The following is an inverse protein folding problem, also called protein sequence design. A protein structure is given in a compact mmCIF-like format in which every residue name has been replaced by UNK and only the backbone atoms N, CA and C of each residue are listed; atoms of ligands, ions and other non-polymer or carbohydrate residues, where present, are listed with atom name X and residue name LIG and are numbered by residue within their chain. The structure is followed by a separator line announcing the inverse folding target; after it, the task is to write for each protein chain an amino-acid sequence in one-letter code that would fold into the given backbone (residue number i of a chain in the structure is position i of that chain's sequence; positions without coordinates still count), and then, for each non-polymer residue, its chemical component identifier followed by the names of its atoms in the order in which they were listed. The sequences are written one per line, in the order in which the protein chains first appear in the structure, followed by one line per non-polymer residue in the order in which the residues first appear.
data_IF_737708867678
#
_entry.id   IF_737708867678
#
_cell.length_a   1.000
_cell.length_b   1.000
_cell.length_c   1.000
_cell.angle_alpha   90.00
_cell.angle_beta   90.00
_cell.angle_gamma   90.00
#
_symmetry.space_group_name_H-M   'P 1'
#
loop_
_entity.id
_entity.type
_entity.pdbx_description
1 polymer ?
#
# COMPACT_ATOMS: atom_id res chain seq x y z
N UNK A 1 2.62 25.70 -64.46
CA UNK A 1 2.33 25.33 -62.84
C UNK A 1 2.35 23.93 -62.85
N UNK A 2 2.99 23.07 -61.83
CA UNK A 2 3.13 23.08 -61.12
C UNK A 2 2.30 21.77 -60.12
N UNK A 3 2.76 20.34 -59.48
CA UNK A 3 2.16 19.24 -58.86
C UNK A 3 1.81 18.43 -59.48
N UNK A 4 2.88 17.05 -59.71
CA UNK A 4 2.56 15.73 -59.62
C UNK A 4 2.07 15.40 -58.26
N UNK A 5 1.04 14.74 -58.50
CA UNK A 5 0.95 13.40 -57.38
C UNK A 5 0.36 12.09 -57.34
N UNK A 6 1.21 11.16 -58.58
CA UNK A 6 1.20 10.04 -57.96
C UNK A 6 0.00 8.86 -57.32
N UNK A 7 -0.93 8.64 -58.00
CA UNK A 7 -2.00 7.14 -57.98
C UNK A 7 -0.47 6.12 -58.56
N UNK A 8 0.08 5.81 -58.00
CA UNK A 8 0.76 4.70 -57.89
C UNK A 8 0.48 3.55 -57.05
N UNK A 9 -0.71 3.12 -57.39
CA UNK A 9 -1.49 1.70 -56.78
C UNK A 9 -0.18 0.57 -57.18
N UNK A 10 0.94 0.06 -56.60
CA UNK A 10 1.52 -1.00 -56.98
C UNK A 10 2.09 -1.32 -55.13
N UNK A 11 1.72 -2.47 -55.18
CA UNK A 11 2.04 -3.72 -54.47
C UNK A 11 3.39 -3.17 -53.33
N UNK A 12 2.53 -2.98 -52.19
CA UNK A 12 3.47 -3.63 -50.87
C UNK A 12 2.52 -4.19 -50.09
N UNK A 13 2.28 -5.93 -50.65
CA UNK A 13 2.65 -6.51 -50.04
C UNK A 13 3.53 -7.15 -48.79
N UNK A 14 3.87 -5.87 -47.82
CA UNK A 14 5.08 -6.30 -46.78
C UNK A 14 4.09 -7.94 -46.34
N UNK A 15 4.67 -8.72 -46.34
CA UNK A 15 4.64 -10.11 -45.60
C UNK A 15 4.75 -10.29 -44.17
N UNK A 16 3.81 -9.62 -43.85
CA UNK A 16 3.47 -10.01 -42.77
C UNK A 16 4.24 -11.76 -42.36
N UNK A 17 5.30 -11.53 -42.38
CA UNK A 17 6.15 -12.94 -41.92
C UNK A 17 5.58 -13.09 -40.35
N UNK A 18 4.26 -13.70 -40.25
CA UNK A 18 3.93 -14.60 -38.98
C UNK A 18 5.41 -15.19 -38.56
N UNK A 19 6.83 -14.25 -38.04
CA UNK A 19 7.45 -14.64 -37.15
C UNK A 19 6.53 -15.64 -35.79
N UNK A 20 6.30 -16.77 -35.90
CA UNK A 20 5.77 -17.91 -35.04
C UNK A 20 6.37 -17.06 -33.71
N UNK A 21 5.89 -16.70 -32.55
CA UNK A 21 7.04 -16.42 -31.97
C UNK A 21 7.34 -17.84 -31.45
N UNK A 22 8.78 -17.89 -31.05
CA UNK A 22 9.23 -19.10 -30.83
C UNK A 22 8.18 -19.70 -29.32
N UNK A 23 7.93 -20.59 -28.76
CA UNK A 23 7.18 -21.51 -27.69
C UNK A 23 8.54 -20.84 -26.76
N UNK A 24 8.09 -20.20 -25.48
CA UNK A 24 9.33 -19.97 -24.72
C UNK A 24 10.06 -20.99 -24.38
N UNK A 25 11.09 -21.15 -24.19
CA UNK A 25 11.72 -22.05 -23.74
C UNK A 25 11.56 -22.33 -22.05
N UNK A 26 11.21 -21.44 -21.46
CA UNK A 26 10.76 -21.18 -19.90
C UNK A 26 9.59 -21.74 -19.70
N UNK A 27 9.49 -22.78 -18.62
CA UNK A 27 8.18 -23.19 -18.17
C UNK A 27 7.44 -22.35 -17.08
N UNK A 28 6.02 -21.40 -17.41
CA UNK A 28 5.51 -21.16 -16.53
C UNK A 28 5.01 -21.65 -15.20
N UNK A 29 5.30 -21.23 -14.14
CA UNK A 29 5.10 -21.69 -12.89
C UNK A 29 3.49 -21.40 -12.50
N UNK A 30 2.56 -22.42 -13.06
CA UNK A 30 0.94 -22.37 -12.73
C UNK A 30 0.92 -22.52 -11.52
N UNK A 31 0.39 -21.80 -10.70
CA UNK A 31 -0.22 -22.23 -9.05
C UNK A 31 0.64 -20.94 -8.38
N UNK A 32 1.44 -20.31 -8.82
CA UNK A 32 2.57 -19.21 -8.31
C UNK A 32 1.96 -17.74 -8.78
N UNK A 33 1.28 -17.48 -7.27
CA UNK A 33 1.08 -15.45 -7.44
C UNK A 33 1.75 -15.49 -6.46
N UNK A 34 2.21 -14.81 -5.96
CA UNK A 34 3.30 -14.17 -4.72
C UNK A 34 3.36 -12.56 -4.83
N UNK A 35 3.17 -12.27 -3.07
CA UNK A 35 3.86 -10.46 -3.29
C UNK A 35 5.25 -10.76 -3.33
N UNK A 36 5.69 -9.63 -3.84
CA UNK A 36 7.36 -9.26 -4.09
C UNK A 36 7.55 -8.39 -2.79
N UNK A 37 8.76 -8.46 -2.38
CA UNK A 37 8.65 -7.31 -1.62
C UNK A 37 10.56 -7.08 -1.97
N UNK A 38 10.57 -5.83 -1.49
CA UNK A 38 12.10 -5.24 -1.46
C UNK A 38 12.46 -5.24 0.23
N UNK A 39 13.50 -5.12 0.75
CA UNK A 39 13.80 -4.59 1.92
C UNK A 39 12.57 -4.61 3.30
N UNK A 40 11.99 -5.80 2.98
CA UNK A 40 10.37 -6.10 3.52
C UNK A 40 9.15 -5.56 2.83
N UNK A 41 9.61 -4.31 2.22
CA UNK A 41 8.19 -3.69 1.73
C UNK A 41 7.21 -3.78 0.28
N UNK A 42 6.39 -3.89 0.24
CA UNK A 42 5.53 -4.90 -0.83
C UNK A 42 5.97 -4.13 -2.24
N UNK A 43 5.95 -4.92 -3.60
CA UNK A 43 6.08 -3.64 -4.79
C UNK A 43 4.35 -4.37 -5.17
N UNK A 44 3.80 -2.55 -5.66
CA UNK A 44 2.97 -2.73 -6.21
C UNK A 44 3.13 -2.18 -8.12
N UNK A 45 1.94 -1.67 -8.81
CA UNK A 45 1.79 -1.52 -9.37
C UNK A 45 0.34 -0.43 -10.22
N UNK A 46 1.18 0.66 -10.18
CA UNK A 46 -0.35 1.72 -10.86
C UNK A 46 -0.72 1.33 -12.37
N UNK A 47 -1.55 2.24 -12.28
CA UNK A 47 -2.40 2.24 -13.25
C UNK A 47 -1.86 2.56 -14.86
N UNK A 48 -0.40 3.26 -14.97
CA UNK A 48 0.38 3.53 -15.78
C UNK A 48 1.38 2.38 -16.06
N UNK A 49 1.13 1.44 -14.99
CA UNK A 49 2.11 -0.19 -14.98
C UNK A 49 3.51 0.52 -14.57
N UNK A 50 3.96 1.35 -13.83
CA UNK A 50 4.74 1.81 -12.93
C UNK A 50 4.76 0.58 -12.00
N UNK A 51 6.18 -0.06 -11.66
CA UNK A 51 6.36 -1.16 -10.69
C UNK A 51 6.69 -0.14 -9.65
N UNK A 52 5.80 -0.26 -8.32
CA UNK A 52 6.38 0.91 -7.29
C UNK A 52 6.58 0.23 -6.24
N UNK A 53 7.75 0.62 -5.44
CA UNK A 53 8.12 0.08 -3.76
C UNK A 53 7.04 0.47 -2.76
N UNK A 54 6.32 -0.13 -1.50
CA UNK A 54 4.93 0.08 -0.83
C UNK A 54 3.89 0.32 -1.00
N UNK A 55 3.19 0.51 -0.30
CA UNK A 55 1.32 0.54 -0.79
C UNK A 55 1.21 -0.61 -1.10
N UNK A 56 -0.14 -0.77 -1.99
CA UNK A 56 -0.83 -1.65 -2.38
C UNK A 56 -0.18 -2.77 -2.50
N UNK A 57 -0.42 -4.41 -2.45
CA UNK A 57 0.22 -5.33 -2.71
C UNK A 57 0.04 -5.38 -4.22
N UNK A 58 1.00 -6.24 -4.56
CA UNK A 58 0.59 -6.87 -6.30
C UNK A 58 0.72 -7.87 -6.44
N UNK A 59 0.29 -8.87 -6.97
CA UNK A 59 0.50 -10.39 -6.77
C UNK A 59 1.49 -10.68 -8.58
N UNK A 60 2.53 -11.65 -8.65
CA UNK A 60 3.22 -11.92 -9.53
C UNK A 60 3.43 -13.08 -9.98
N UNK A 61 3.44 -13.84 -10.69
CA UNK A 61 4.25 -14.83 -10.86
C UNK A 61 5.34 -14.97 -11.97
N UNK A 62 5.97 -15.96 -11.55
CA UNK A 62 7.57 -16.52 -12.56
C UNK A 62 7.27 -17.42 -13.82
N UNK A 63 8.35 -17.44 -14.48
CA UNK A 63 8.26 -19.10 -15.28
C UNK A 63 10.05 -18.60 -15.18
N UNK A 64 10.48 -20.13 -15.22
CA UNK A 64 11.61 -20.77 -14.95
C UNK A 64 12.54 -21.06 -16.33
N UNK A 65 13.14 -20.21 -17.17
CA UNK A 65 13.71 -20.74 -18.41
C UNK A 65 14.96 -21.41 -18.27
N UNK A 66 15.87 -21.07 -16.95
CA UNK A 66 17.35 -21.88 -17.17
C UNK A 66 16.87 -22.30 -15.24
N UNK A 67 17.49 -23.52 -14.72
CA UNK A 67 17.76 -24.36 -13.53
C UNK A 67 19.69 -24.82 -13.77
N UNK A 68 20.52 -23.64 -13.17
CA UNK A 68 21.72 -24.67 -13.39
C UNK A 68 22.24 -24.81 -11.55
N UNK A 69 22.51 -25.77 -11.18
CA UNK A 69 22.98 -26.54 -10.08
C UNK A 69 24.46 -25.72 -10.04
N UNK A 70 24.37 -24.70 -9.28
CA UNK A 70 26.34 -24.51 -8.49
C UNK A 70 26.53 -25.05 -7.34
N UNK A 71 27.56 -25.90 -7.84
CA UNK A 71 28.63 -26.47 -6.70
C UNK A 71 27.86 -28.01 -6.31
N UNK A 72 29.23 -28.67 -5.73
CA UNK A 72 29.11 -30.02 -5.35
C UNK A 72 27.80 -30.82 -4.07
N UNK A 73 26.77 -30.02 -3.74
CA UNK A 73 25.69 -30.24 -3.20
C UNK A 73 25.05 -29.66 -3.23
N UNK A 74 24.58 -29.38 -4.94
CA UNK A 74 23.05 -28.76 -5.11
C UNK A 74 22.33 -27.78 -4.15
N UNK A 75 22.95 -27.12 -3.27
CA UNK A 75 22.41 -26.26 -2.73
C UNK A 75 22.22 -24.53 -3.28
N UNK A 76 22.72 -24.51 -4.29
CA UNK A 76 22.39 -23.31 -4.63
C UNK A 76 22.21 -23.27 -6.19
N UNK A 77 21.16 -23.67 -6.45
CA UNK A 77 20.59 -23.16 -7.69
C UNK A 77 20.19 -21.84 -7.82
N UNK A 78 21.18 -21.37 -9.18
CA UNK A 78 20.78 -20.36 -9.63
C UNK A 78 19.86 -20.42 -10.87
N UNK A 79 18.57 -20.23 -10.48
CA UNK A 79 17.50 -20.11 -11.43
C UNK A 79 17.41 -19.22 -12.55
N UNK A 80 16.96 -19.00 -13.56
CA UNK A 80 17.11 -17.82 -14.58
C UNK A 80 15.61 -18.05 -15.03
N UNK A 81 14.70 -17.04 -15.21
CA UNK A 81 13.57 -16.72 -15.90
C UNK A 81 12.85 -14.85 -15.77
N UNK A 82 11.86 -15.06 -15.87
CA UNK A 82 11.02 -13.96 -15.77
C UNK A 82 9.85 -13.59 -15.06
N UNK A 83 9.84 -12.67 -14.73
CA UNK A 83 8.99 -12.25 -14.20
C UNK A 83 7.56 -11.49 -14.39
N UNK A 84 5.82 -11.75 -14.08
CA UNK A 84 5.07 -11.15 -14.83
C UNK A 84 4.02 -10.80 -14.12
N UNK A 85 2.82 -9.84 -14.05
CA UNK A 85 2.03 -9.95 -14.09
C UNK A 85 0.66 -11.13 -13.22
N UNK A 86 0.69 -11.62 -12.52
CA UNK A 86 -0.26 -12.88 -11.72
C UNK A 86 -1.47 -12.58 -12.91
N UNK A 87 -2.28 -11.12 -12.60
CA UNK A 87 -3.45 -10.94 -13.73
C UNK A 87 -3.18 -11.09 -14.96
N UNK A 88 -2.32 -10.48 -15.47
CA UNK A 88 -1.60 -10.46 -17.08
C UNK A 88 -0.32 -10.84 -17.41
N UNK A 89 -0.56 -12.73 -17.44
CA UNK A 89 0.55 -13.25 -18.18
C UNK A 89 1.56 -12.91 -18.69
N UNK A 90 0.71 -12.15 -20.00
CA UNK A 90 1.75 -11.34 -20.86
C UNK A 90 2.44 -9.83 -20.45
N UNK A 91 2.63 -9.75 -18.86
CA UNK A 91 3.09 -8.36 -19.11
C UNK A 91 4.06 -9.14 -18.22
N UNK A 92 5.71 -8.57 -18.43
CA UNK A 92 6.74 -9.15 -17.59
C UNK A 92 7.49 -7.33 -17.16
N UNK A 93 7.86 -8.01 -15.68
CA UNK A 93 8.78 -6.82 -15.09
C UNK A 93 9.73 -6.28 -16.29
N UNK A 94 9.84 -5.44 -16.64
CA UNK A 94 10.97 -4.68 -17.27
C UNK A 94 11.54 -3.61 -16.84
N UNK A 95 12.88 -3.44 -17.27
CA UNK A 95 14.32 -2.25 -17.78
C UNK A 95 13.27 -1.75 -18.86
N UNK A 96 13.15 0.02 -17.86
CA UNK A 96 12.79 0.97 -18.95
C UNK A 96 14.24 0.91 -20.33
N UNK A 97 14.84 1.40 -19.75
CA UNK A 97 16.48 1.50 -20.35
C UNK A 97 17.96 0.59 -20.45
N UNK A 98 18.16 0.15 -20.89
CA UNK A 98 18.93 -0.98 -20.91
C UNK A 98 20.51 0.43 -20.88
N UNK A 99 21.38 0.22 -19.41
CA UNK A 99 22.63 0.27 -19.01
C UNK A 99 22.48 1.58 -18.42
N UNK A 100 21.05 2.37 -18.23
CA UNK A 100 21.13 3.79 -17.37
C UNK A 100 20.99 3.44 -15.89
N UNK A 101 21.66 4.94 -15.58
CA UNK A 101 21.24 5.00 -13.99
C UNK A 101 19.79 5.19 -14.16
N UNK A 102 19.23 5.15 -12.26
CA UNK A 102 18.02 5.31 -12.62
C UNK A 102 17.35 4.79 -13.44
N UNK A 103 16.89 3.88 -13.78
CA UNK A 103 15.82 2.78 -15.07
C UNK A 103 14.68 2.54 -14.40
N UNK A 104 13.59 3.13 -14.58
CA UNK A 104 12.43 2.38 -13.98
C UNK A 104 12.35 1.03 -14.28
N UNK A 105 11.74 0.08 -13.22
CA UNK A 105 11.31 -1.00 -13.65
C UNK A 105 9.43 -0.87 -14.05
N UNK A 106 9.56 -1.24 -14.83
CA UNK A 106 7.89 -1.33 -14.92
C UNK A 106 7.11 -2.70 -16.02
N UNK A 107 5.80 -2.73 -16.03
CA UNK A 107 5.25 -3.76 -16.72
C UNK A 107 5.26 -3.56 -18.16
N UNK A 108 6.26 -4.09 -18.68
CA UNK A 108 5.85 -4.11 -20.40
C UNK A 108 5.58 -5.81 -20.71
N UNK A 109 5.12 -5.61 -22.25
CA UNK A 109 4.79 -6.61 -23.18
C UNK A 109 6.01 -7.91 -22.75
N UNK A 110 6.08 -9.34 -22.30
CA UNK A 110 7.02 -9.82 -22.42
C UNK A 110 7.86 -10.14 -24.08
N UNK A 111 8.74 -10.41 -23.71
CA UNK A 111 9.82 -10.25 -25.23
C UNK A 111 10.73 -11.59 -24.82
N UNK A 112 10.73 -11.64 -26.65
CA UNK A 112 11.51 -13.24 -26.49
C UNK A 112 12.42 -13.07 -27.59
N UNK A 113 14.12 -13.46 -27.63
CA UNK A 113 14.86 -13.25 -28.93
C UNK A 113 14.20 -14.70 -30.19
N UNK A 114 14.42 -14.75 -31.33
CA UNK A 114 14.11 -15.74 -32.01
C UNK A 114 14.51 -16.90 -31.63
N UNK A 115 15.49 -17.46 -30.58
CA UNK A 115 15.51 -18.59 -30.01
C UNK A 115 14.76 -18.89 -28.91
N UNK A 116 13.45 -18.31 -28.37
CA UNK A 116 12.94 -18.11 -27.45
C UNK A 116 13.07 -17.88 -26.04
N UNK A 117 14.29 -17.06 -25.75
CA UNK A 117 15.01 -16.66 -24.17
C UNK A 117 13.92 -15.52 -24.22
N UNK A 118 13.71 -15.24 -23.01
CA UNK A 118 13.33 -13.92 -22.74
C UNK A 118 14.47 -13.11 -22.79
N UNK A 119 14.18 -11.52 -23.23
CA UNK A 119 15.09 -10.67 -23.70
C UNK A 119 16.02 -10.20 -22.53
N UNK A 120 17.09 -10.07 -22.55
CA UNK A 120 17.87 -9.26 -21.20
C UNK A 120 16.80 -8.26 -20.19
N UNK A 121 16.42 -7.27 -20.96
CA UNK A 121 15.66 -6.11 -20.45
C UNK A 121 14.72 -7.13 -19.28
N UNK A 122 14.13 -8.10 -19.30
CA UNK A 122 12.98 -8.97 -18.71
C UNK A 122 13.72 -9.84 -17.90
N UNK A 123 15.12 -9.95 -17.88
CA UNK A 123 15.76 -11.49 -17.04
C UNK A 123 15.78 -11.16 -15.79
N UNK A 124 15.44 -11.80 -15.03
CA UNK A 124 15.95 -11.99 -13.64
C UNK A 124 16.55 -13.33 -13.31
N UNK A 125 17.07 -13.30 -12.12
CA UNK A 125 17.61 -14.35 -11.69
C UNK A 125 17.62 -14.76 -9.98
N UNK A 126 17.43 -15.60 -9.43
CA UNK A 126 17.08 -16.15 -8.17
C UNK A 126 17.96 -17.37 -7.77
N UNK A 127 18.31 -17.09 -6.09
CA UNK A 127 19.20 -18.01 -5.41
C UNK A 127 18.15 -18.51 -4.10
N UNK A 128 17.11 -19.51 -4.03
CA UNK A 128 16.90 -19.96 -3.04
C UNK A 128 17.57 -19.85 -1.81
N UNK A 129 17.06 -19.20 -0.68
CA UNK A 129 17.15 -19.21 0.75
C UNK A 129 17.53 -20.35 1.31
N UNK A 130 18.55 -20.79 0.59
CA UNK A 130 18.23 -22.89 1.45
C UNK A 130 17.55 -23.80 0.79
N UNK A 131 18.12 -25.05 0.72
CA UNK A 131 17.76 -26.19 0.23
C UNK A 131 16.38 -26.25 -0.02
N UNK A 132 15.47 -26.08 1.15
CA UNK A 132 13.72 -26.47 1.20
C UNK A 132 13.13 -24.90 1.57
N UNK A 133 13.56 -24.03 0.53
CA UNK A 133 13.14 -22.05 1.19
C UNK A 133 12.15 -22.12 0.36
N UNK A 134 11.04 -21.94 0.79
CA UNK A 134 9.67 -20.96 0.65
C UNK A 134 10.15 -19.47 -0.17
N UNK A 135 10.99 -19.42 -0.07
CA UNK A 135 11.64 -17.85 -0.44
C UNK A 135 12.82 -17.84 -1.32
N UNK A 136 13.34 -17.26 -2.50
CA UNK A 136 14.35 -16.85 -3.06
C UNK A 136 14.44 -15.42 -2.72
N UNK A 137 16.13 -14.69 -3.33
CA UNK A 137 16.53 -13.86 -3.14
C UNK A 137 16.53 -13.38 -5.18
N UNK A 138 15.64 -12.57 -5.76
CA UNK A 138 15.81 -12.46 -7.13
C UNK A 138 16.47 -11.02 -7.17
N UNK A 139 17.58 -11.06 -8.12
CA UNK A 139 17.82 -10.31 -8.94
C UNK A 139 18.04 -9.65 -10.09
N UNK A 140 17.83 -8.60 -10.73
CA UNK A 140 17.61 -8.28 -12.11
C UNK A 140 18.96 -8.79 -12.74
N UNK A 141 19.11 -9.69 -13.50
CA UNK A 141 20.06 -10.70 -14.35
C UNK A 141 20.62 -9.39 -15.38
N UNK A 142 19.83 -8.90 -16.31
CA UNK A 142 20.53 -8.16 -17.23
C UNK A 142 21.06 -8.85 -18.50
N UNK A 143 21.69 -8.06 -18.97
CA UNK A 143 22.76 -8.30 -20.08
C UNK A 143 24.47 -9.21 -19.56
N UNK A 144 23.69 -10.05 -18.51
CA UNK A 144 25.08 -11.29 -17.68
C UNK A 144 24.84 -12.84 -18.44
N UNK A 145 25.60 -12.45 -19.37
CA UNK A 145 25.67 -14.51 -19.69
C UNK A 145 26.04 -15.42 -18.71
N UNK A 146 26.63 -14.74 -17.40
CA UNK A 146 27.29 -15.70 -16.17
C UNK A 146 26.11 -16.06 -15.44
N UNK A 147 26.01 -17.30 -14.82
CA UNK A 147 25.07 -17.11 -13.44
C UNK A 147 25.56 -16.61 -12.23
N UNK A 148 24.39 -15.84 -11.61
CA UNK A 148 23.93 -15.06 -10.99
C UNK A 148 24.87 -15.59 -9.48
N UNK A 149 25.92 -15.69 -9.16
CA UNK A 149 26.35 -15.39 -7.71
C UNK A 149 27.77 -14.46 -7.34
N UNK A 150 28.19 -15.18 -6.32
CA UNK A 150 28.89 -14.08 -5.54
C UNK A 150 30.50 -13.81 -6.19
N UNK A 151 30.84 -15.00 -7.21
CA UNK A 151 31.94 -14.98 -8.10
C UNK A 151 31.49 -13.81 -9.40
N UNK A 152 30.38 -13.96 -9.58
CA UNK A 152 29.69 -13.19 -11.12
C UNK A 152 28.15 -12.78 -10.53
N UNK A 153 28.38 -11.43 -9.57
CA UNK A 153 27.23 -10.75 -8.99
C UNK A 153 26.25 -10.16 -10.29
N UNK A 154 24.98 -9.48 -9.68
CA UNK A 154 24.23 -9.16 -10.93
C UNK A 154 25.17 -7.62 -11.79
N UNK A 155 24.92 -7.25 -12.88
CA UNK A 155 24.92 -5.65 -13.49
C UNK A 155 24.16 -4.85 -12.79
N UNK A 156 23.09 -5.22 -11.96
CA UNK A 156 22.24 -4.10 -12.07
C UNK A 156 22.10 -4.12 -10.27
N UNK A 157 21.70 -2.70 -9.54
CA UNK A 157 21.00 -3.01 -8.11
C UNK A 157 19.97 -2.40 -8.40
N UNK A 158 19.22 -3.18 -7.21
CA UNK A 158 17.71 -2.40 -7.66
C UNK A 158 17.28 -1.11 -6.15
N UNK A 159 16.87 -0.25 -6.20
CA UNK A 159 16.68 0.67 -5.24
C UNK A 159 15.17 1.23 -5.69
N UNK A 160 14.52 2.41 -4.60
CA UNK A 160 13.18 3.08 -4.82
C UNK A 160 14.18 4.62 -5.07
N UNK A 161 12.70 5.04 -5.46
CA UNK A 161 13.06 6.52 -5.56
C UNK A 161 13.02 7.33 -4.39
N UNK A 162 12.22 7.15 -3.76
CA UNK A 162 12.12 8.12 -2.44
C UNK A 162 12.73 7.62 -1.63
N UNK A 163 13.70 8.52 -0.33
CA UNK A 163 14.49 8.44 1.07
C UNK A 163 12.69 8.35 2.15
N UNK A 164 11.74 8.50 1.65
CA UNK A 164 10.65 8.68 2.57
C UNK A 164 9.26 8.36 2.07
N UNK A 165 8.60 8.06 2.52
CA UNK A 165 6.91 6.76 1.99
C UNK A 165 6.43 8.29 1.53
N UNK A 166 5.32 8.45 0.27
CA UNK A 166 4.56 9.16 -0.08
C UNK A 166 3.47 9.11 0.68
N UNK A 167 2.63 9.95 0.21
CA UNK A 167 0.91 10.15 0.91
C UNK A 167 0.28 8.72 1.21
N UNK A 168 0.48 7.62 -0.10
CA UNK A 168 0.37 6.55 -0.34
C UNK A 168 0.90 5.27 0.67
N UNK A 169 2.16 5.40 0.97
CA UNK A 169 3.13 4.39 1.41
C UNK A 169 3.86 4.19 0.84
N UNK A 170 3.81 4.72 -0.64
CA UNK A 170 5.03 4.27 -1.87
C UNK A 170 5.93 5.12 -1.76
N UNK A 171 7.21 4.04 -1.29
CA UNK A 171 8.42 4.84 -1.93
C UNK A 171 8.90 5.17 -3.32
N UNK A 172 7.99 5.34 -3.76
CA UNK A 172 8.12 5.88 -5.25
C UNK A 172 8.39 4.40 -6.29
N UNK A 173 9.07 4.86 -7.77
CA UNK A 173 9.10 3.58 -8.29
C UNK A 173 10.40 2.70 -8.42
N UNK A 174 9.96 1.74 -8.67
CA UNK A 174 11.55 0.69 -8.19
C UNK A 174 12.20 0.73 -9.09
N UNK A 175 13.16 0.98 -8.83
CA UNK A 175 14.32 1.74 -10.34
C UNK A 175 15.66 0.74 -10.24
N UNK A 176 16.32 0.59 -10.93
CA UNK A 176 17.79 -0.03 -11.02
C UNK A 176 18.74 0.71 -12.02
N UNK A 177 19.84 0.82 -10.81
CA UNK A 177 21.05 1.03 -11.85
C UNK A 177 22.25 0.28 -11.82
N UNK A 178 22.92 0.76 -13.63
CA UNK A 178 24.05 -0.06 -14.14
C UNK A 178 25.31 0.03 -13.31
N UNK A 179 25.13 -1.13 -12.33
CA UNK A 179 26.74 -1.15 -11.67
C UNK A 179 27.21 -2.20 -12.15
N UNK A 180 28.04 -2.98 -12.99
CA UNK A 180 28.58 -3.59 -13.84
C UNK A 180 29.66 -4.57 -13.01
N UNK A 181 30.54 -3.53 -11.96
CA UNK A 181 31.41 -3.66 -11.32
C UNK A 181 31.05 -4.12 -9.75
N UNK A 182 30.08 -5.06 -9.46
CA UNK A 182 29.94 -5.27 -8.41
C UNK A 182 31.01 -6.27 -7.77
N UNK A 183 31.54 -6.19 -6.60
CA UNK A 183 32.22 -7.36 -5.98
C UNK A 183 31.47 -8.17 -5.20
N UNK A 184 30.04 -8.30 -5.03
CA UNK A 184 29.50 -8.70 -3.82
C UNK A 184 27.90 -8.70 -4.02
N UNK A 185 27.60 -9.83 -3.98
CA UNK A 185 25.72 -9.61 -4.11
C UNK A 185 24.97 -8.67 -3.45
N UNK A 186 24.46 -7.68 -3.74
CA UNK A 186 23.95 -6.81 -3.33
C UNK A 186 22.72 -7.10 -2.30
N UNK A 187 22.85 -6.60 -1.18
CA UNK A 187 21.56 -7.03 0.25
C UNK A 187 20.17 -6.38 -0.44
N UNK A 188 19.50 -6.19 0.28
CA UNK A 188 17.82 -5.43 0.01
C UNK A 188 17.17 -5.74 -1.60
N UNK A 189 17.59 -7.08 -2.32
CA UNK A 189 17.24 -7.45 -3.36
C UNK A 189 15.75 -7.37 -3.34
N UNK A 190 15.25 -7.98 -4.34
CA UNK A 190 13.82 -8.35 -4.48
C UNK A 190 13.28 -10.27 -3.69
N UNK A 191 12.70 -10.12 -2.58
CA UNK A 191 12.03 -11.20 -2.35
C UNK A 191 11.02 -11.76 -3.32
N UNK A 192 11.44 -13.12 -3.68
CA UNK A 192 10.45 -13.85 -4.38
C UNK A 192 9.94 -15.10 -3.28
N UNK A 193 8.62 -15.02 -3.46
CA UNK A 193 7.79 -16.42 -2.57
C UNK A 193 7.77 -17.41 -3.80
N UNK A 194 8.50 -18.71 -3.28
CA UNK A 194 8.22 -19.95 -4.20
C UNK A 194 7.38 -20.87 -3.81
N UNK A 195 6.59 -20.06 -2.76
CA UNK A 195 5.06 -21.23 -2.30
C UNK A 195 4.03 -21.01 -3.69
N UNK A 196 3.36 -22.44 -3.91
CA UNK A 196 2.81 -23.19 -4.45
C UNK A 196 1.29 -22.94 -4.13
N UNK A 197 0.38 -21.99 -4.55
CA UNK A 197 -0.83 -21.95 -3.92
C UNK A 197 -2.41 -22.92 -4.95
N UNK A 198 -3.00 -24.06 -4.11
CA UNK A 198 -4.13 -24.79 -4.96
C UNK A 198 -5.29 -23.88 -4.77
N UNK A 199 -5.69 -23.25 -6.00
CA UNK A 199 -6.75 -22.33 -6.04
C UNK A 199 -6.86 -21.30 -7.44
N UNK A 200 -7.76 -20.72 -7.34
CA UNK A 200 -8.07 -19.43 -8.59
C UNK A 200 -6.98 -18.45 -7.82
N UNK A 201 -6.69 -17.35 -8.82
CA UNK A 201 -6.23 -15.93 -8.63
C UNK A 201 -6.53 -15.27 -7.78
N UNK A 202 -6.91 -15.23 -6.88
CA UNK A 202 -7.64 -13.80 -6.02
C UNK A 202 -8.06 -13.01 -6.93
N UNK A 203 -8.96 -12.63 -6.78
CA UNK A 203 -9.78 -11.30 -7.25
C UNK A 203 -9.01 -9.92 -7.25
N UNK A 204 -8.24 -9.09 -8.63
CA UNK A 204 -7.88 -7.55 -8.25
C UNK A 204 -8.46 -6.76 -6.94
N UNK A 205 -7.49 -6.81 -5.76
CA UNK A 205 -8.49 -5.57 -4.62
C UNK A 205 -8.42 -4.49 -5.29
N UNK A 206 -8.95 -3.35 -5.32
CA UNK A 206 -9.15 -2.17 -5.63
C UNK A 206 -8.24 -1.51 -4.44
N UNK A 207 -7.43 -0.90 -5.17
CA UNK A 207 -6.18 0.00 -4.74
C UNK A 207 -7.16 1.34 -3.82
N UNK A 208 -6.55 1.75 -2.66
CA UNK A 208 -7.32 2.71 -1.97
C UNK A 208 -6.28 4.03 -2.53
N UNK A 209 -7.03 4.86 -2.96
CA UNK A 209 -6.34 5.97 -3.54
C UNK A 209 -6.67 7.43 -2.69
N UNK A 210 -5.59 8.15 -1.99
CA UNK A 210 -5.89 9.24 -1.27
C UNK A 210 -5.10 10.39 -1.63
N UNK A 211 -5.78 11.50 -1.76
CA UNK A 211 -5.53 12.73 -2.46
C UNK A 211 -4.65 13.64 -1.79
N UNK A 212 -5.01 13.83 -0.46
CA UNK A 212 -4.85 15.17 0.66
C UNK A 212 -4.50 14.19 1.60
N UNK A 213 -3.35 15.13 2.09
CA UNK A 213 -2.49 14.95 3.75
C UNK A 213 -2.96 16.69 4.20
N UNK A 214 -3.54 16.58 5.64
CA UNK A 214 -3.20 17.67 6.37
C UNK A 214 -3.09 17.58 7.55
N UNK A 215 -2.06 18.01 8.44
CA UNK A 215 -1.32 18.40 9.24
C UNK A 215 -2.15 18.95 10.47
N UNK A 216 -2.25 18.64 11.50
CA UNK A 216 -3.08 19.14 12.25
C UNK A 216 -3.46 18.01 13.88
N UNK A 217 -3.82 18.75 14.90
CA UNK A 217 -3.72 18.36 16.03
C UNK A 217 -5.53 18.05 16.16
N UNK A 218 -5.66 16.82 17.23
CA UNK A 218 -7.02 16.50 16.96
C UNK A 218 -7.11 16.59 18.63
N UNK A 219 -8.81 17.54 19.12
CA UNK A 219 -9.11 17.75 20.15
C UNK A 219 -10.08 16.89 20.40
N UNK A 220 -9.91 16.83 21.97
CA UNK A 220 -11.40 16.18 22.62
C UNK A 220 -12.32 17.04 23.23
N UNK A 221 -13.26 17.19 23.36
CA UNK A 221 -14.18 18.21 23.61
C UNK A 221 -15.87 16.86 24.67
N UNK A 222 -15.77 17.18 25.76
CA UNK A 222 -16.83 16.31 26.40
C UNK A 222 -17.71 17.09 27.08
N UNK A 223 -18.04 18.71 26.44
CA UNK A 223 -19.02 19.19 27.10
C UNK A 223 -20.41 18.34 27.56
N UNK A 224 -21.24 18.97 28.48
CA UNK A 224 -22.71 18.36 29.28
C UNK A 224 -23.13 19.55 30.34
N UNK A 225 -24.82 19.09 30.10
CA UNK A 225 -25.15 20.08 31.18
C UNK A 225 -25.29 19.57 32.77
N UNK A 226 -24.26 18.69 32.94
CA UNK A 226 -24.35 18.68 34.57
C UNK A 226 -22.86 18.19 34.76
N UNK A 227 -21.97 18.32 34.26
CA UNK A 227 -20.24 17.62 34.14
C UNK A 227 -19.63 16.66 33.45
N UNK A 228 -18.43 16.78 33.61
CA UNK A 228 -17.07 17.06 32.41
C UNK A 228 -17.29 18.01 31.48
N UNK A 229 -16.03 18.66 31.63
CA UNK A 229 -15.95 19.64 30.43
C UNK A 229 -13.95 20.06 30.33
N UNK A 230 -13.61 18.66 29.96
CA UNK A 230 -12.50 18.56 28.99
C UNK A 230 -12.30 19.12 28.01
N UNK A 231 -11.69 20.13 27.59
CA UNK A 231 -11.84 20.11 26.12
C UNK A 231 -9.99 20.52 25.63
N UNK A 232 -9.19 19.72 25.09
CA UNK A 232 -8.22 19.67 25.02
C UNK A 232 -7.82 18.93 24.07
N UNK A 233 -6.20 18.74 23.67
CA UNK A 233 -5.75 17.60 22.84
C UNK A 233 -5.28 16.12 23.35
N UNK A 234 -5.55 15.66 22.36
CA UNK A 234 -5.53 14.16 22.19
C UNK A 234 -3.52 13.78 22.03
N UNK A 235 -3.03 13.24 22.92
CA UNK A 235 -1.62 12.76 23.12
C UNK A 235 -1.82 11.58 21.85
N UNK A 236 -0.69 10.91 21.21
CA UNK A 236 -0.50 9.56 19.97
C UNK A 236 -1.12 8.49 20.92
N UNK A 237 -1.39 8.57 21.84
CA UNK A 237 -2.19 6.84 21.85
C UNK A 237 -3.48 7.36 22.53
N UNK A 238 -4.02 8.57 21.92
CA UNK A 238 -5.31 8.71 22.29
C UNK A 238 -5.76 9.32 23.51
N UNK A 239 -5.38 10.04 24.46
CA UNK A 239 -5.83 10.24 25.93
C UNK A 239 -5.73 11.53 25.56
N UNK A 240 -6.61 11.93 26.44
CA UNK A 240 -6.96 13.30 26.98
C UNK A 240 -5.94 14.06 27.66
N UNK A 241 -5.03 14.71 27.25
CA UNK A 241 -3.85 15.26 27.73
C UNK A 241 -3.85 16.95 27.09
N UNK A 242 -3.68 17.92 28.25
CA UNK A 242 -3.74 19.32 27.76
C UNK A 242 -2.17 19.59 27.51
N UNK A 243 -1.21 19.09 28.20
CA UNK A 243 0.00 18.82 27.90
C UNK A 243 0.59 18.77 26.43
N UNK A 244 -0.06 17.69 25.71
CA UNK A 244 0.43 17.00 24.41
C UNK A 244 0.68 17.85 23.38
N UNK A 245 1.67 18.14 22.41
CA UNK A 245 1.80 19.03 21.29
C UNK A 245 1.87 17.90 19.75
N UNK A 246 0.93 16.58 20.62
CA UNK A 246 1.33 15.72 19.67
C UNK A 246 0.42 15.86 18.28
N UNK A 247 0.87 15.71 16.61
CA UNK A 247 0.54 16.41 15.22
C UNK A 247 0.02 14.65 15.02
N UNK A 248 -1.15 15.08 14.32
CA UNK A 248 -2.24 13.75 13.15
C UNK A 248 -2.27 14.29 11.87
N UNK A 249 -2.00 13.52 10.92
CA UNK A 249 -2.19 13.54 9.88
C UNK A 249 -3.41 13.18 9.44
N UNK A 250 -4.60 14.12 8.63
CA UNK A 250 -5.62 13.25 8.12
C UNK A 250 -5.54 13.41 6.95
N UNK A 251 -5.44 12.27 6.51
CA UNK A 251 -5.44 11.60 4.91
C UNK A 251 -6.60 11.43 3.96
N UNK A 252 -7.02 12.36 3.17
CA UNK A 252 -7.93 11.93 2.71
C UNK A 252 -7.92 11.14 1.39
N UNK A 253 -8.93 9.80 1.77
CA UNK A 253 -8.79 8.77 0.26
C UNK A 253 -10.48 8.94 -0.14
N UNK A 254 -10.56 8.29 -1.03
CA UNK A 254 -11.39 7.40 -2.18
C UNK A 254 -12.35 6.46 -1.38
N UNK A 255 -13.48 6.10 -1.08
CA UNK A 255 -14.18 4.91 -0.49
C UNK A 255 -14.92 4.56 -0.99
N UNK A 256 -15.09 5.53 -1.98
CA UNK A 256 -16.80 5.26 -2.89
C UNK A 256 -17.01 4.12 -3.18
N UNK A 257 -16.21 3.21 -3.74
CA UNK A 257 -16.77 1.82 -3.84
C UNK A 257 -17.39 1.05 -3.05
N UNK A 258 -17.31 1.84 -1.55
CA UNK A 258 -17.89 0.98 -0.17
C UNK A 258 -19.33 1.55 -0.09
N UNK A 259 -19.63 2.68 -1.15
CA UNK A 259 -21.04 3.82 -0.78
C UNK A 259 -20.21 5.06 0.07
N UNK A 260 -19.10 5.24 0.66
CA UNK A 260 -18.99 6.65 1.01
C UNK A 260 -18.12 7.37 0.05
N UNK A 261 -19.24 7.99 -0.53
CA UNK A 261 -18.27 8.96 -1.26
C UNK A 261 -19.20 10.54 -0.71
N UNK A 262 -17.41 11.25 -1.27
CA UNK A 262 -17.01 12.62 -0.86
C UNK A 262 -18.41 13.36 -1.12
N UNK A 263 -19.11 14.17 -0.30
CA UNK A 263 -19.92 15.32 -0.24
C UNK A 263 -19.52 16.64 0.22
N UNK A 264 -20.58 17.50 0.10
CA UNK A 264 -20.25 19.08 0.70
C UNK A 264 -19.71 19.36 2.14
N UNK A 265 -20.84 18.07 2.97
CA UNK A 265 -20.63 18.13 3.90
C UNK A 265 -19.38 17.02 5.01
N UNK A 266 -18.87 16.34 3.99
CA UNK A 266 -18.30 15.07 4.77
C UNK A 266 -16.94 14.27 3.32
N UNK A 267 -16.16 14.50 4.35
CA UNK A 267 -14.84 13.67 3.74
C UNK A 267 -14.42 12.27 4.00
N UNK A 268 -14.18 11.47 3.55
CA UNK A 268 -13.14 10.00 3.95
C UNK A 268 -12.39 9.83 3.81
N UNK A 269 -11.39 9.25 4.86
CA UNK A 269 -9.91 8.85 5.01
C UNK A 269 -9.49 8.44 5.65
N UNK A 270 -8.30 8.74 6.58
CA UNK A 270 -7.86 7.54 7.61
C UNK A 270 -6.89 8.89 8.15
N UNK A 271 -6.74 8.71 9.59
CA UNK A 271 -5.54 8.97 10.91
C UNK A 271 -4.78 8.71 10.78
N UNK A 272 -3.18 9.36 10.88
CA UNK A 272 -2.72 8.76 11.13
C UNK A 272 -1.56 9.79 11.54
N UNK A 273 -0.50 9.37 12.82
CA UNK A 273 0.47 9.82 13.43
C UNK A 273 1.17 10.23 12.67
N UNK A 274 1.69 11.55 13.05
CA UNK A 274 2.82 12.37 11.97
C UNK A 274 3.86 12.22 11.98
N UNK A 275 4.67 11.68 13.75
CA UNK A 275 5.78 10.82 13.65
C UNK A 275 6.16 9.75 12.93
N UNK A 276 5.62 9.39 11.73
CA UNK A 276 5.37 8.11 10.82
C UNK A 276 6.25 8.47 9.72
N UNK A 277 6.86 9.47 9.51
CA UNK A 277 7.94 9.47 8.27
C UNK A 277 9.07 8.70 7.99
N UNK A 278 9.42 7.82 9.17
CA UNK A 278 10.71 7.49 9.18
C UNK A 278 11.12 5.97 9.03
N UNK A 279 9.94 5.16 8.65
CA UNK A 279 10.49 3.44 8.78
C UNK A 279 9.86 2.72 7.71
N UNK A 280 9.66 3.40 6.47
CA UNK A 280 8.95 2.77 5.42
C UNK A 280 7.46 2.17 5.72
N UNK A 281 6.81 2.27 6.77
CA UNK A 281 5.36 1.21 6.85
C UNK A 281 5.17 2.48 7.39
N UNK A 282 3.64 2.93 6.64
CA UNK A 282 3.13 3.72 6.96
C UNK A 282 1.84 3.44 7.85
N UNK A 283 1.56 3.85 8.84
CA UNK A 283 0.65 3.50 10.33
C UNK A 283 -0.82 4.78 10.19
N UNK A 284 -1.79 3.68 10.59
CA UNK A 284 -3.05 4.27 10.52
C UNK A 284 -3.27 4.18 11.83
N UNK A 285 -4.37 5.25 12.49
CA UNK A 285 -5.28 4.87 13.77
C UNK A 285 -6.29 3.89 13.20
N UNK A 286 -6.42 2.66 14.17
CA UNK A 286 -7.42 1.70 13.39
C UNK A 286 -7.75 1.46 15.01
N UNK A 287 -9.07 0.98 14.90
CA UNK A 287 -10.31 0.81 16.00
C UNK A 287 -9.65 -0.62 16.27
N UNK A 288 -9.41 -1.27 17.95
CA UNK A 288 -9.34 -2.46 18.38
C UNK A 288 -10.24 -2.24 19.63
N UNK A 289 -10.38 -4.13 19.75
CA UNK A 289 -11.83 -4.66 20.28
C UNK A 289 -13.11 -4.94 19.57
N UNK A 290 -14.35 -4.84 20.58
CA UNK A 290 -15.58 -5.75 19.73
C UNK A 290 -16.31 -4.64 19.50
N UNK A 291 -17.04 -4.30 18.30
CA UNK A 291 -17.82 -3.29 17.62
C UNK A 291 -19.61 -3.83 17.88
N UNK A 292 -19.67 -4.49 19.02
CA UNK A 292 -21.48 -4.96 18.75
C UNK A 292 -21.48 -6.17 18.43
N UNK A 293 -21.14 -6.13 16.37
CA UNK A 293 -21.29 -7.16 15.57
C UNK A 293 -20.52 -7.18 14.50
N UNK A 294 -20.20 -8.01 12.96
CA UNK A 294 -19.29 -7.49 12.16
C UNK A 294 -20.46 -7.42 10.95
N UNK A 295 -19.40 -6.60 10.04
CA UNK A 295 -20.85 -6.66 8.49
C UNK A 295 -21.62 -6.25 8.67
N UNK A 296 -22.52 -6.04 7.40
CA UNK A 296 -23.94 -6.01 7.17
C UNK A 296 -25.13 -5.98 8.64
N UNK A 297 -24.58 -6.56 9.39
CA UNK A 297 -25.95 -6.56 10.18
C UNK A 297 -25.43 -6.31 12.01
N UNK A 298 -24.56 -5.91 11.76
CA UNK A 298 -23.96 -4.77 12.93
C UNK A 298 -25.06 -4.49 13.70
N UNK A 299 -25.92 -4.64 14.43
CA UNK A 299 -26.05 -4.43 15.98
C UNK A 299 -25.33 -3.87 17.18
N UNK A 300 -26.06 -2.86 17.60
CA UNK A 300 -25.50 -2.30 18.88
C UNK A 300 -25.57 -3.47 19.77
N UNK A 301 -25.13 -3.17 20.84
CA UNK A 301 -24.71 -3.94 21.92
C UNK A 301 -25.37 -3.40 22.79
N UNK A 302 -26.56 -3.88 23.72
CA UNK A 302 -26.84 -3.32 25.24
C UNK A 302 -25.96 -2.55 25.99
N UNK A 303 -24.52 -3.39 26.40
CA UNK A 303 -23.30 -2.61 26.64
C UNK A 303 -22.36 -2.80 26.08
N UNK A 304 -21.88 -2.12 25.20
CA UNK A 304 -21.01 -2.05 24.38
C UNK A 304 -19.38 -1.59 24.62
N UNK A 305 -18.32 -2.11 24.67
CA UNK A 305 -17.05 -1.84 25.13
C UNK A 305 -16.76 -0.94 24.72
N UNK A 306 -15.84 0.18 24.87
CA UNK A 306 -15.46 1.63 24.36
C UNK A 306 -13.99 0.47 23.46
N UNK A 307 -14.15 1.24 22.26
CA UNK A 307 -12.82 0.70 21.29
C UNK A 307 -11.71 0.76 21.54
N UNK A 308 -10.78 0.14 21.48
CA UNK A 308 -9.31 0.71 21.83
C UNK A 308 -8.77 1.77 20.23
N UNK A 309 -7.48 2.74 20.34
CA UNK A 309 -7.46 3.74 19.23
C UNK A 309 -6.04 3.23 19.07
N UNK A 310 -5.51 2.28 18.30
CA UNK A 310 -4.06 1.94 18.21
C UNK A 310 -3.44 2.49 16.83
N UNK A 311 -2.23 2.31 16.40
CA UNK A 311 -1.67 2.78 15.83
C UNK A 311 -1.28 1.17 14.78
N UNK A 312 -1.80 0.97 13.76
CA UNK A 312 -1.52 -0.13 13.12
C UNK A 312 -1.14 0.33 11.53
N UNK A 313 -0.65 -0.53 10.96
CA UNK A 313 0.12 -0.90 9.43
C UNK A 313 -1.34 -0.29 8.82
N UNK A 314 -1.24 0.81 8.34
CA UNK A 314 -2.31 1.09 6.77
C UNK A 314 -2.80 0.06 5.72
N UNK A 315 -4.20 -0.10 5.30
CA UNK A 315 -4.63 -0.77 4.32
C UNK A 315 -4.48 -0.13 3.43
N UNK A 316 -4.48 -0.85 2.61
CA UNK A 316 -3.83 -0.19 0.81
C UNK A 316 -4.57 -0.24 -0.15
N UNK A 317 -5.74 -0.84 0.10
CA UNK A 317 -6.54 -1.98 -0.72
C UNK A 317 -7.77 -1.32 0.00
N UNK A 318 -9.06 -0.91 -0.72
CA UNK A 318 -10.47 -0.65 -0.25
C UNK A 318 -11.34 -1.49 0.16
N UNK A 319 -11.23 -2.11 1.50
CA UNK A 319 -11.82 -2.30 2.15
C UNK A 319 -12.56 -1.51 3.34
N UNK A 320 -13.72 -2.16 3.85
CA UNK A 320 -14.43 -1.51 5.03
C UNK A 320 -13.68 -1.57 6.02
N UNK A 321 -13.72 -1.25 7.02
CA UNK A 321 -12.25 -1.33 7.72
C UNK A 321 -12.51 -0.13 9.24
N UNK A 322 -11.68 -0.64 10.31
CA UNK A 322 -11.58 0.21 11.55
C UNK A 322 -10.76 1.19 11.28
N UNK A 323 -10.09 1.62 10.17
CA UNK A 323 -9.44 2.71 10.04
C UNK A 323 -9.69 3.39 9.48
N UNK A 324 -11.07 3.02 8.41
CA UNK A 324 -11.81 4.51 7.69
C UNK A 324 -12.08 5.39 9.11
N UNK A 325 -11.91 6.87 8.78
CA UNK A 325 -12.58 8.09 8.92
C UNK A 325 -13.56 8.44 8.18
N UNK A 326 -14.08 9.06 8.92
CA UNK A 326 -15.12 10.27 8.49
C UNK A 326 -15.14 11.78 9.04
N UNK A 327 -14.56 12.40 8.26
CA UNK A 327 -14.43 13.95 8.88
C UNK A 327 -15.41 14.94 8.09
N UNK A 328 -16.43 15.87 9.10
CA UNK A 328 -17.15 16.63 8.89
C UNK A 328 -16.56 17.84 8.52
N UNK A 329 -17.08 18.33 7.12
CA UNK A 329 -16.36 19.76 6.86
C UNK A 329 -16.70 20.70 7.79
N UNK A 330 -17.61 20.85 8.18
CA UNK A 330 -18.59 22.00 9.11
C UNK A 330 -17.77 21.56 10.34
N UNK A 331 -18.45 21.11 11.07
CA UNK A 331 -18.13 21.01 12.45
C UNK A 331 -16.23 20.74 12.79
N UNK A 332 -15.82 20.11 11.64
CA UNK A 332 -14.95 19.60 12.13
C UNK A 332 -14.12 18.55 12.83
N UNK A 333 -15.18 17.66 12.95
CA UNK A 333 -16.02 16.30 13.55
C UNK A 333 -14.93 15.50 12.63
N UNK A 334 -14.50 14.68 13.89
CA UNK A 334 -13.86 12.74 12.89
C UNK A 334 -14.72 12.04 13.96
N UNK A 335 -14.76 10.83 13.73
CA UNK A 335 -15.65 9.79 13.46
C UNK A 335 -14.59 8.32 12.89
N UNK A 336 -14.55 7.51 13.31
CA UNK A 336 -14.40 6.00 13.04
C UNK A 336 -15.79 5.70 12.44
N UNK A 337 -15.87 4.62 10.81
CA UNK A 337 -17.27 4.39 10.34
C UNK A 337 -16.79 2.87 10.09
N UNK A 338 -16.52 1.70 10.55
CA UNK A 338 -15.97 0.43 10.03
C UNK A 338 -16.95 -0.33 9.48
N UNK A 339 -18.06 -0.28 9.63
CA UNK A 339 -18.63 -0.78 8.36
C UNK A 339 -19.49 -0.14 6.93
N UNK A 340 -19.80 -0.70 6.23
CA UNK A 340 -20.73 -0.20 4.73
C UNK A 340 -21.64 0.77 5.27
N UNK A 341 -22.44 1.60 4.36
CA UNK A 341 -23.35 2.74 4.61
C UNK A 341 -24.33 2.22 4.52
N UNK A 342 -24.93 1.09 3.85
CA UNK A 342 -26.35 0.44 3.58
C UNK A 342 -26.95 -0.11 4.41
N UNK A 343 -26.82 -0.17 5.76
CA UNK A 343 -27.75 -0.84 6.66
C UNK A 343 -27.10 -1.23 8.21
N UNK A 344 -27.19 0.28 8.71
CA UNK A 344 -27.12 0.18 10.35
C UNK A 344 -28.08 1.00 11.46
N UNK A 345 -28.22 -0.05 11.92
CA UNK A 345 -28.92 0.44 13.68
C UNK A 345 -28.44 1.38 14.54
N UNK A 346 -27.26 1.94 14.55
CA UNK A 346 -26.66 2.43 15.52
C UNK A 346 -25.36 3.38 14.77
N UNK A 347 -24.58 4.43 16.02
CA UNK A 347 -23.99 5.32 15.30
C UNK A 347 -22.72 4.90 16.49
N UNK A 348 -21.26 5.59 16.20
CA UNK A 348 -20.60 5.53 17.23
C UNK A 348 -20.01 6.98 17.47
N UNK A 349 -20.07 6.83 18.96
CA UNK A 349 -19.81 7.98 19.89
C UNK A 349 -18.52 7.66 20.79
N UNK A 350 -18.27 9.33 20.69
CA UNK A 350 -17.11 9.17 21.95
C UNK A 350 -17.07 9.23 23.10
N UNK A 351 -16.15 8.75 24.05
CA UNK A 351 -16.47 8.91 25.35
C UNK A 351 -14.79 8.58 25.98
N UNK A 352 -14.81 9.30 27.32
CA UNK A 352 -13.39 8.61 28.16
C UNK A 352 -13.59 7.62 28.64
N UNK A 353 -12.61 6.36 29.01
CA UNK A 353 -12.78 5.03 29.63
C UNK A 353 -13.59 5.59 31.38
N UNK A 354 -13.38 6.55 31.68
CA UNK A 354 -13.76 6.97 33.34
C UNK A 354 -15.01 7.41 33.16
N UNK A 355 -15.45 7.91 32.18
CA UNK A 355 -16.64 8.15 31.64
C UNK A 355 -17.55 7.07 31.67
N UNK A 356 -17.27 6.19 30.53
CA UNK A 356 -17.63 5.25 30.15
C UNK A 356 -17.86 4.31 31.26
N UNK A 357 -17.18 3.88 31.73
CA UNK A 357 -16.74 2.72 33.00
C UNK A 357 -17.98 3.37 34.22
N UNK A 358 -18.26 4.76 34.60
CA UNK A 358 -19.04 5.12 35.54
C UNK A 358 -20.63 5.36 35.19
N UNK A 359 -20.50 5.53 33.94
CA UNK A 359 -21.91 5.84 33.17
C UNK A 359 -22.66 4.55 32.74
N UNK A 360 -21.87 3.75 32.50
CA UNK A 360 -22.49 2.14 31.34
C UNK A 360 -22.36 1.13 32.40
N UNK A 361 -21.70 1.26 33.51
CA UNK A 361 -21.49 0.56 34.79
C UNK A 361 -21.04 -0.95 33.88
N UNK A 362 -19.67 -0.76 33.60
CA UNK A 362 -18.79 -1.21 32.41
C UNK A 362 -17.60 -1.34 32.75
N UNK A 363 -16.74 -2.22 33.64
CA UNK A 363 -15.51 -1.49 33.69
C UNK A 363 -14.69 -2.89 32.91
N UNK A 364 -14.12 -1.85 32.08
CA UNK A 364 -12.86 -2.31 30.70
C UNK A 364 -11.73 -1.93 31.72
N UNK A 365 -10.63 -2.60 31.27
CA UNK A 365 -9.21 -2.49 31.25
C UNK A 365 -8.35 -1.73 30.00
N UNK A 366 -8.28 -0.21 30.34
CA UNK A 366 -7.66 0.13 29.05
C UNK A 366 -6.83 1.07 29.68
N UNK A 367 -5.65 1.41 29.01
CA UNK A 367 -4.25 1.61 29.42
C UNK A 367 -4.35 2.91 30.37
N UNK A 368 -5.57 3.82 30.56
CA UNK A 368 -5.62 4.96 31.10
C UNK A 368 -7.23 5.88 31.35
N UNK A 369 -7.50 6.39 32.41
CA UNK A 369 -9.07 6.55 33.01
C UNK A 369 -9.35 7.89 31.61
N UNK A 370 -7.82 8.24 31.17
CA UNK A 370 -7.96 9.20 30.63
C UNK A 370 -8.08 9.20 28.43
N UNK A 371 -8.09 7.75 28.45
CA UNK A 371 -8.42 6.83 27.23
C UNK A 371 -9.56 7.06 26.46
N UNK A 372 -9.60 7.23 25.04
CA UNK A 372 -10.44 8.15 24.69
C UNK A 372 -11.18 7.22 23.34
N UNK A 373 -12.16 6.59 23.42
CA UNK A 373 -12.72 5.48 21.90
C UNK A 373 -13.37 5.58 22.00
N UNK A 374 -14.86 4.92 21.13
CA UNK A 374 -15.92 5.48 20.86
C UNK A 374 -16.85 3.59 20.87
N UNK A 375 -17.73 3.97 21.51
CA UNK A 375 -19.11 2.89 21.76
C UNK A 375 -19.63 2.85 20.72
N UNK A 376 -20.24 1.70 19.93
CA UNK A 376 -21.58 1.26 18.88
C UNK A 376 -22.68 1.53 19.76
N UNK A 377 -23.56 2.30 19.52
CA UNK A 377 -24.75 2.75 20.47
C UNK A 377 -26.17 2.79 19.38
N UNK A 378 -27.22 2.17 19.62
CA UNK A 378 -28.68 2.54 19.16
C UNK A 378 -28.82 3.91 19.33
N UNK A 379 -29.59 4.31 18.68
CA UNK A 379 -29.54 6.26 18.46
C UNK A 379 -30.93 6.30 19.34
N UNK A 380 -31.85 5.71 19.89
CA UNK A 380 -32.71 5.45 21.11
C UNK A 380 -32.20 5.38 22.23
N UNK A 381 -30.97 4.75 22.40
CA UNK A 381 -30.34 4.31 24.07
C UNK A 381 -30.42 5.85 24.77
N UNK A 382 -31.18 5.05 25.67
CA UNK A 382 -31.64 5.74 27.16
C UNK A 382 -30.21 6.56 28.03
N UNK A 383 -28.94 6.02 27.69
CA UNK A 383 -28.01 6.18 27.71
C UNK A 383 -26.98 7.87 27.46
N UNK A 384 -27.62 7.83 25.74
CA UNK A 384 -27.67 9.01 25.34
C UNK A 384 -27.95 10.65 25.69
N UNK A 385 -29.25 10.63 26.02
CA UNK A 385 -29.53 11.54 26.79
C UNK A 385 -28.91 12.13 28.32
N UNK A 386 -28.56 10.90 28.96
CA UNK A 386 -28.18 11.11 30.38
C UNK A 386 -26.90 11.09 30.56
N UNK A 387 -26.32 10.60 29.46
CA UNK A 387 -24.22 10.46 29.55
C UNK A 387 -24.39 11.37 27.93
N UNK A 388 -23.91 12.63 27.72
CA UNK A 388 -23.73 13.09 26.55
C UNK A 388 -22.79 12.66 25.96
N UNK A 389 -22.65 12.10 24.65
CA UNK A 389 -21.02 11.92 24.45
C UNK A 389 -20.23 13.14 23.74
N UNK A 390 -18.58 12.68 24.31
CA UNK A 390 -17.81 13.89 23.56
C UNK A 390 -18.08 14.10 21.74
N UNK A 391 -17.31 14.53 21.56
CA UNK A 391 -16.45 15.09 20.12
C UNK A 391 -15.22 15.09 20.29
N UNK A 392 -14.43 14.39 18.90
CA UNK A 392 -13.14 14.52 18.64
C UNK A 392 -13.35 15.75 17.47
N UNK A 393 -12.58 16.76 17.35
CA UNK A 393 -12.13 17.55 16.48
C UNK A 393 -10.82 17.78 15.66
N UNK A 394 -10.94 17.54 14.15
CA UNK A 394 -9.20 18.01 13.88
C UNK A 394 -9.23 19.71 13.26
N UNK A 395 -8.43 20.12 14.20
CA UNK A 395 -7.59 21.46 14.08
C UNK A 395 -6.63 21.79 13.34
N UNK A 396 -6.69 21.54 12.04
CA UNK A 396 -5.31 22.24 10.87
C UNK A 396 -4.65 22.43 11.07
N UNK A 397 -3.05 22.57 11.04
CA UNK A 397 -2.03 23.67 11.34
C UNK A 397 -2.26 25.00 10.41
N UNK A 398 -2.49 25.70 10.47
CA UNK A 398 -2.40 27.01 9.44
C UNK A 398 -1.17 27.46 8.79
N UNK A 399 -0.02 26.79 9.21
CA UNK A 399 1.38 27.27 9.04
C UNK A 399 1.53 26.29 7.92
N UNK A 400 1.63 24.91 8.20
CA UNK A 400 2.08 24.37 7.45
C UNK A 400 1.42 23.73 5.85
N UNK A 401 -0.41 24.06 6.03
CA UNK A 401 -0.70 23.81 4.54
C UNK A 401 -0.98 25.03 3.96
N UNK A 402 -0.09 26.03 4.23
CA UNK A 402 -0.05 27.14 3.33
C UNK A 402 1.15 27.07 2.17
N UNK A 403 1.77 26.12 2.36
CA UNK A 403 2.83 25.82 0.96
C UNK A 403 2.12 25.73 0.40
N UNK A 404 1.77 26.12 -1.12
CA UNK A 404 1.98 25.30 -1.93
C UNK A 404 2.78 24.51 -2.42
N UNK A 405 2.25 23.10 -3.25
CA UNK A 405 2.86 22.32 -3.90
C UNK A 405 4.26 22.90 -4.37
N UNK A 406 5.74 22.50 -3.57
CA UNK A 406 6.82 22.75 -3.81
C UNK A 406 6.92 22.41 -5.71
N UNK A 407 7.40 23.29 -6.37
CA UNK A 407 7.53 23.14 -7.65
C UNK A 407 9.06 22.42 -7.89
N UNK A 408 8.63 20.48 -8.62
CA UNK A 408 9.56 20.15 -8.36
C UNK A 408 10.89 21.06 -9.48
N UNK A 409 12.45 21.31 -8.47
CA UNK A 409 13.23 22.20 -9.24
C UNK A 409 13.80 21.05 -9.91
N UNK A 410 13.39 21.54 -11.33
CA UNK A 410 14.12 20.74 -12.60
C UNK A 410 15.80 20.65 -12.11
N UNK A 411 16.35 19.56 -12.60
CA UNK A 411 17.81 19.89 -12.59
C UNK A 411 18.26 21.04 -13.19
N UNK A 412 18.95 21.61 -12.62
CA UNK A 412 20.17 22.56 -13.21
C UNK A 412 21.23 21.87 -14.14
N UNK A 413 20.88 21.54 -15.72
CA UNK A 413 22.27 21.29 -16.19
C UNK A 413 23.45 22.28 -15.51
N UNK A 414 24.46 21.00 -15.70
CA UNK A 414 25.83 21.43 -15.79
C UNK A 414 26.06 20.95 -16.92
#
# INVERSE_FOLDING_TARGET
MVFKKSLLIAALATAISSAQAAEPACKFQAGSWNELKISGQPIGVTHSGDVVVGGAPHLFSYAVCNSKTTGTKAKNQAVEGYIVDAYNTTQCLSLGKKEAQSAPITLSPCRFNKQGHVVHSQTFAWIPNGPDAVNATAYFKGVNDEPISKKSPPKYTLHYELQHPGLNGQLGRLMADYTPNLKALPEGQLTLSLEKHTGELPAKQAVLNCTEIIEGQLIYSNATARGNTYTGPLNAIWEADAKSADKFLLQKCDYSSLGFTETSKYAYGRLRPAADKASGFVTCYSMEGPLGGSGPTAVPARRPHITSIVPKPCTFNVAAGRDLVRYNKQTKTVKFVPYPHLRRTGSLYWYTQADYDKNFRVEQKLTSPKFIGQAYLDHNNVFLTKFRPGNVTFQADPVLNAQPATKVEQPVKA
#
